data_IF_083415051131
#
_entry.id   IF_083415051131
#
_cell.length_a   1.000
_cell.length_b   1.000
_cell.length_c   1.000
_cell.angle_alpha   90.00
_cell.angle_beta   90.00
_cell.angle_gamma   90.00
#
_symmetry.space_group_name_H-M   'P 1'
#
loop_
_entity.id
_entity.type
_entity.pdbx_description
1 polymer ?
#
# COMPACT_ATOMS: atom_id res chain seq x y z
N UNK A 1 -9.74 6.80 1.67
CA UNK A 1 -8.97 7.71 0.84
C UNK A 1 -7.45 7.18 0.71
N UNK A 2 -7.03 7.43 -1.19
CA UNK A 2 -5.75 7.11 -1.23
C UNK A 2 -4.62 7.99 -1.08
N UNK A 3 -3.43 7.94 -0.91
CA UNK A 3 -2.75 8.97 -0.92
C UNK A 3 -1.07 8.82 -1.68
N UNK A 4 -0.20 9.06 -2.84
CA UNK A 4 0.90 8.53 -3.70
C UNK A 4 1.62 9.21 -2.66
N UNK A 5 2.39 8.22 -2.30
CA UNK A 5 3.70 9.10 -1.42
C UNK A 5 5.10 9.80 -2.69
N UNK A 6 5.98 10.93 -1.98
CA UNK A 6 6.71 11.12 -2.98
C UNK A 6 7.69 11.49 -2.08
N UNK A 7 8.45 12.19 -2.75
CA UNK A 7 10.02 12.07 -1.63
C UNK A 7 10.01 13.55 -0.87
N UNK A 8 9.05 14.36 -1.40
CA UNK A 8 8.96 15.88 -0.97
C UNK A 8 7.99 15.84 -0.24
N UNK A 9 7.49 14.82 0.72
CA UNK A 9 6.53 14.96 1.68
C UNK A 9 7.40 15.21 3.08
N UNK A 10 6.80 15.95 3.58
CA UNK A 10 7.58 16.47 5.07
C UNK A 10 6.26 15.92 6.27
N UNK A 11 7.21 15.35 7.30
CA UNK A 11 6.89 14.71 8.59
C UNK A 11 5.13 15.68 9.23
N UNK A 12 4.96 16.77 8.70
CA UNK A 12 4.03 17.92 9.01
C UNK A 12 3.06 17.54 8.08
N UNK A 13 2.71 17.76 7.02
CA UNK A 13 2.08 17.49 5.94
C UNK A 13 1.31 15.49 6.54
N UNK A 14 2.42 14.88 6.42
CA UNK A 14 1.86 13.55 7.17
C UNK A 14 1.29 13.50 8.78
N UNK A 15 1.40 14.19 9.37
CA UNK A 15 1.01 14.44 10.31
C UNK A 15 -0.91 15.26 10.59
N UNK A 16 -0.79 16.43 9.62
CA UNK A 16 -1.80 16.91 9.24
C UNK A 16 -2.80 15.65 8.66
N UNK A 17 -2.27 14.93 7.80
CA UNK A 17 -2.76 13.79 6.89
C UNK A 17 -3.45 12.84 8.21
N UNK A 18 -3.02 12.01 9.03
CA UNK A 18 -3.09 11.26 9.96
C UNK A 18 -3.83 11.85 11.23
N UNK A 19 -3.58 12.87 11.57
CA UNK A 19 -5.10 14.23 12.28
C UNK A 19 -6.42 13.87 11.74
N UNK A 20 -6.14 14.20 10.17
CA UNK A 20 -7.42 14.34 9.59
C UNK A 20 -7.96 12.72 9.65
N UNK A 21 -7.20 11.76 9.27
CA UNK A 21 -7.56 10.01 9.51
C UNK A 21 -8.71 9.56 10.69
N UNK A 22 -7.57 10.30 12.50
CA UNK A 22 -7.93 10.30 13.08
C UNK A 22 -9.53 10.77 13.55
N UNK A 23 -9.65 12.08 13.03
CA UNK A 23 -10.60 12.66 13.38
C UNK A 23 -11.90 11.59 12.78
N UNK A 24 -11.58 11.96 11.14
CA UNK A 24 -12.97 11.63 10.33
C UNK A 24 -13.31 9.91 10.79
N UNK A 25 -12.39 8.97 11.01
CA UNK A 25 -12.72 7.74 11.03
C UNK A 25 -12.56 7.04 9.83
N UNK A 26 -11.74 7.76 8.58
CA UNK A 26 -11.56 7.55 7.56
C UNK A 26 -10.23 5.75 7.37
N UNK A 27 -10.83 5.19 6.37
CA UNK A 27 -9.49 4.37 5.95
C UNK A 27 -8.86 4.69 5.01
N UNK A 28 -7.68 4.77 5.21
CA UNK A 28 -6.33 5.90 4.35
C UNK A 28 -5.04 5.03 4.01
N UNK A 29 -5.25 4.86 2.57
CA UNK A 29 -3.40 3.80 1.88
C UNK A 29 -2.86 4.95 1.48
N UNK A 30 -1.75 4.91 2.28
CA UNK A 30 -0.68 5.48 1.42
C UNK A 30 0.36 4.66 0.81
N UNK A 31 0.19 4.83 -0.61
CA UNK A 31 0.57 4.29 -1.23
C UNK A 31 2.39 4.37 -1.76
N UNK A 32 2.93 4.05 -2.21
CA UNK A 32 4.74 4.28 -2.24
C UNK A 32 5.30 4.30 -1.32
N UNK A 33 4.69 4.11 0.16
CA UNK A 33 5.31 4.86 1.14
C UNK A 33 6.91 4.97 1.69
N UNK A 34 7.60 3.59 1.01
CA UNK A 34 8.54 3.92 1.22
C UNK A 34 9.60 4.71 0.08
N UNK A 35 8.77 5.74 -0.54
CA UNK A 35 9.74 7.18 -1.01
C UNK A 35 9.38 8.04 -0.40
N UNK A 36 9.00 7.95 0.86
CA UNK A 36 9.55 9.20 1.65
C UNK A 36 10.74 8.86 2.32
N UNK A 37 11.70 9.87 2.84
CA UNK A 37 13.11 10.25 3.33
C UNK A 37 12.43 9.56 4.42
N UNK A 38 13.93 8.43 4.68
CA UNK A 38 14.09 7.66 6.20
C UNK A 38 13.71 8.62 7.29
N UNK A 39 14.46 9.52 7.44
CA UNK A 39 14.19 10.83 8.31
C UNK A 39 13.11 10.94 8.70
N UNK A 40 12.31 11.44 7.97
CA UNK A 40 10.82 11.71 7.96
C UNK A 40 10.00 10.40 8.18
N UNK A 41 10.34 9.54 7.49
CA UNK A 41 9.50 7.87 8.17
C UNK A 41 9.36 7.68 9.62
N UNK A 42 11.23 7.80 10.36
CA UNK A 42 11.25 7.90 11.73
C UNK A 42 10.25 8.57 12.86
N UNK A 43 10.08 9.91 12.20
CA UNK A 43 9.06 10.69 12.61
C UNK A 43 7.53 10.49 13.08
N UNK A 44 7.24 9.91 11.60
CA UNK A 44 5.92 9.47 11.10
C UNK A 44 5.63 8.48 11.77
N UNK A 45 6.83 7.77 12.17
CA UNK A 45 6.92 6.39 13.16
C UNK A 45 5.98 6.68 14.27
N UNK A 46 6.43 7.62 14.97
CA UNK A 46 6.09 7.89 16.48
C UNK A 46 4.42 8.68 16.24
N UNK A 47 3.88 9.53 15.35
CA UNK A 47 2.67 9.60 15.06
C UNK A 47 2.18 8.62 15.09
N UNK A 48 2.16 8.15 13.52
CA UNK A 48 1.52 6.39 13.97
C UNK A 48 0.96 5.89 15.70
N UNK A 49 1.85 5.50 15.80
CA UNK A 49 2.21 4.95 17.33
C UNK A 49 1.23 5.61 18.43
N UNK A 50 1.53 6.99 18.56
CA UNK A 50 0.24 8.02 19.01
C UNK A 50 -1.09 7.99 19.25
N UNK A 51 -1.76 7.58 17.49
CA UNK A 51 -2.73 7.10 17.35
C UNK A 51 -2.82 5.71 17.81
N UNK A 52 -2.07 4.81 17.17
CA UNK A 52 -2.63 3.43 17.86
C UNK A 52 -2.40 3.36 19.12
N UNK A 53 -2.15 3.94 20.09
CA UNK A 53 -2.11 3.94 21.56
C UNK A 53 -3.20 4.91 22.06
N UNK A 54 -3.61 5.72 21.59
CA UNK A 54 -4.58 6.04 21.72
C UNK A 54 -6.22 5.41 21.49
N UNK A 55 -6.03 4.25 20.24
CA UNK A 55 -7.07 4.05 19.83
C UNK A 55 -7.06 2.14 20.50
N UNK A 56 -5.95 2.25 21.03
CA UNK A 56 -5.92 0.72 22.15
C UNK A 56 -6.47 0.91 23.51
N UNK A 57 -6.38 2.83 24.35
CA UNK A 57 -6.62 2.96 25.07
C UNK A 57 -8.13 2.76 25.26
N UNK A 58 -8.56 3.24 24.08
CA UNK A 58 -10.10 3.63 23.71
C UNK A 58 -10.87 4.92 23.88
N UNK A 59 -9.73 5.74 24.20
CA UNK A 59 -9.71 7.41 24.03
C UNK A 59 -10.99 7.75 23.09
N UNK A 60 -11.87 8.72 23.42
CA UNK A 60 -12.25 9.53 23.15
C UNK A 60 -11.63 10.84 21.93
N UNK A 61 -10.65 11.03 23.27
CA UNK A 61 -9.98 12.47 22.65
C UNK A 61 -8.56 12.14 23.42
N UNK A 62 -7.56 12.58 22.52
CA UNK A 62 -6.29 12.41 22.50
C UNK A 62 -5.39 13.50 21.96
N UNK A 63 -3.88 13.95 22.40
CA UNK A 63 -2.95 14.92 22.15
C UNK A 63 -2.82 14.14 20.92
N UNK A 64 -2.23 14.54 19.94
CA UNK A 64 -1.26 14.87 18.74
C UNK A 64 -1.04 15.87 18.08
N UNK A 65 0.61 15.44 18.45
CA UNK A 65 1.09 16.77 17.89
C UNK A 65 0.88 18.27 18.54
N UNK A 66 0.97 17.94 19.42
CA UNK A 66 0.04 19.12 20.77
C UNK A 66 -1.01 19.79 20.31
N UNK A 67 -1.93 19.57 19.67
CA UNK A 67 -3.38 19.63 19.91
C UNK A 67 -4.42 18.55 20.46
N UNK A 68 -4.88 18.94 21.00
CA UNK A 68 -6.43 17.72 21.46
C UNK A 68 -7.13 17.43 20.51
N UNK A 69 -7.52 16.64 19.53
CA UNK A 69 -8.14 16.13 18.85
C UNK A 69 -8.95 14.92 19.17
N UNK A 70 -10.34 15.11 18.34
CA UNK A 70 -11.58 13.59 18.97
C UNK A 70 -10.69 12.57 18.03
N UNK A 71 -11.12 11.46 18.21
CA UNK A 71 -10.39 10.22 18.36
C UNK A 71 -11.53 9.74 17.44
N UNK A 72 -11.74 9.31 16.55
CA UNK A 72 -13.01 8.13 15.39
C UNK A 72 -12.18 6.65 15.30
N UNK A 73 -12.84 5.76 16.04
CA UNK A 73 -12.28 4.14 16.76
C UNK A 73 -11.94 3.83 14.93
N UNK A 74 -13.18 4.07 14.32
CA UNK A 74 -13.38 3.30 12.59
C UNK A 74 -12.13 3.95 12.08
N UNK A 75 -11.13 4.74 12.06
CA UNK A 75 -10.16 5.07 11.31
C UNK A 75 -9.24 4.08 10.85
N UNK A 76 -8.62 4.09 10.24
CA UNK A 76 -7.80 2.91 9.63
C UNK A 76 -6.58 3.56 8.54
N UNK A 77 -5.36 2.81 8.39
CA UNK A 77 -4.02 3.46 8.35
C UNK A 77 -3.36 2.03 7.52
N UNK A 78 -3.29 2.47 5.89
CA UNK A 78 -2.57 0.86 5.33
C UNK A 78 -1.44 1.50 4.56
N UNK A 79 -0.17 0.69 4.00
CA UNK A 79 0.71 1.15 3.49
C UNK A 79 1.04 0.37 2.19
N UNK A 80 1.76 0.68 1.23
CA UNK A 80 1.97 -0.11 0.24
C UNK A 80 3.80 -0.07 0.13
N UNK A 81 3.93 -0.66 -0.26
CA UNK A 81 5.73 -0.34 -0.70
C UNK A 81 6.18 -1.85 -1.56
N UNK A 82 6.69 -0.86 -2.70
CA UNK A 82 7.58 -1.97 -3.99
C UNK A 82 8.68 -1.89 -3.55
N UNK A 83 9.40 -3.11 -2.81
CA UNK A 83 10.39 -3.70 -2.70
C UNK A 83 11.45 -3.82 -3.88
N UNK A 84 12.69 -2.92 -4.04
CA UNK A 84 13.54 -4.06 -5.41
C UNK A 84 13.22 -2.83 -6.51
N UNK A 85 12.73 -2.03 -6.58
CA UNK A 85 12.40 -0.39 -7.43
C UNK A 85 13.56 0.46 -7.17
N UNK A 86 14.50 0.93 -7.90
CA UNK A 86 15.50 1.95 -7.43
C UNK A 86 14.83 3.30 -7.30
N UNK A 87 15.33 4.00 -6.23
CA UNK A 87 14.80 5.11 -5.56
C UNK A 87 14.03 4.88 -4.24
N UNK A 88 13.99 3.50 -3.85
CA UNK A 88 13.39 2.90 -2.90
C UNK A 88 13.75 2.68 -1.50
N UNK A 89 13.50 3.41 -0.25
CA UNK A 89 14.21 2.58 0.67
C UNK A 89 13.30 1.46 1.59
N UNK A 90 14.19 0.56 2.29
CA UNK A 90 13.76 -0.04 3.07
C UNK A 90 12.87 0.80 4.62
N UNK A 91 11.94 0.29 4.68
CA UNK A 91 11.44 0.86 6.16
C UNK A 91 11.93 0.81 7.30
N UNK A 92 11.86 1.77 7.90
CA UNK A 92 12.44 1.45 9.34
C UNK A 92 12.09 0.40 10.70
N UNK A 93 12.79 -0.27 11.28
CA UNK A 93 12.21 -1.21 12.12
C UNK A 93 11.14 -0.83 13.00
N UNK A 94 11.55 0.51 13.43
CA UNK A 94 10.36 0.77 14.25
C UNK A 94 8.90 0.61 13.87
N UNK A 95 8.95 1.65 12.19
CA UNK A 95 7.86 1.38 11.55
C UNK A 95 7.33 -0.03 11.24
N UNK A 96 8.09 -0.96 10.69
CA UNK A 96 7.48 -2.47 10.26
C UNK A 96 6.81 -2.70 11.50
N UNK A 97 7.72 -2.60 12.98
CA UNK A 97 7.09 -3.20 14.19
C UNK A 97 5.00 -2.72 14.72
N UNK A 98 4.98 -1.42 14.17
CA UNK A 98 4.04 -0.85 14.25
C UNK A 98 2.89 -1.63 13.35
N UNK A 99 3.32 -2.04 11.86
CA UNK A 99 2.61 -2.45 10.76
C UNK A 99 2.88 -3.73 10.86
N UNK A 100 1.41 -4.41 10.15
CA UNK A 100 1.51 -6.04 10.14
C UNK A 100 1.72 -6.37 8.59
N UNK A 101 2.44 -7.18 8.79
CA UNK A 101 2.91 -7.38 7.12
C UNK A 101 1.94 -8.36 6.53
N UNK A 102 1.55 -8.25 4.91
CA UNK A 102 1.16 -9.52 4.04
C UNK A 102 1.69 -9.36 2.63
N UNK A 103 1.95 -10.64 2.25
CA UNK A 103 2.58 -10.72 1.41
C UNK A 103 1.39 -10.98 0.06
N UNK A 104 1.61 -9.95 -0.66
CA UNK A 104 0.15 -10.19 -1.95
C UNK A 104 1.14 -11.41 -2.67
N UNK A 105 0.40 -11.94 -2.86
CA UNK A 105 0.48 -13.44 -3.88
C UNK A 105 0.28 -13.06 -5.35
N UNK A 106 1.11 -13.97 -6.21
CA UNK A 106 0.94 -13.91 -7.44
C UNK A 106 -0.47 -14.09 -8.10
N UNK A 107 -0.97 -13.33 -8.81
CA UNK A 107 -2.45 -13.54 -9.56
C UNK A 107 -2.43 -14.36 -10.10
N UNK A 108 -3.70 -14.93 -10.36
CA UNK A 108 -4.41 -15.68 -11.52
C UNK A 108 -4.48 -14.88 -12.66
N UNK A 109 -3.00 -14.70 -13.90
CA UNK A 109 -3.57 -14.25 -14.93
C UNK A 109 -4.35 -14.46 -15.84
N UNK A 110 -4.77 -16.26 -16.05
CA UNK A 110 -6.04 -16.34 -16.74
C UNK A 110 -6.92 -16.35 -16.41
N UNK A 111 -7.33 -16.74 -15.24
CA UNK A 111 -9.09 -16.16 -14.39
C UNK A 111 -9.28 -15.08 -14.62
N UNK A 112 -8.17 -13.59 -14.38
CA UNK A 112 -8.55 -12.24 -14.53
C UNK A 112 -8.74 -11.87 -16.08
N UNK A 113 -7.77 -12.55 -16.90
CA UNK A 113 -7.96 -12.57 -18.02
C UNK A 113 -9.55 -12.81 -18.64
N UNK A 114 -10.39 -14.10 -18.28
CA UNK A 114 -11.20 -14.98 -18.56
C UNK A 114 -12.71 -13.70 -18.30
N UNK A 115 -12.78 -13.81 -16.80
CA UNK A 115 -13.65 -12.55 -16.25
C UNK A 115 -13.74 -11.24 -16.79
N UNK A 116 -12.14 -10.60 -17.22
CA UNK A 116 -12.90 -9.61 -18.50
C UNK A 116 -12.86 -9.29 -19.56
N UNK A 117 -12.51 -11.03 -20.26
CA UNK A 117 -13.45 -11.18 -21.17
C UNK A 117 -14.69 -11.46 -21.20
N UNK A 118 -14.88 -11.63 -20.75
CA UNK A 118 -16.18 -12.00 -20.12
C UNK A 118 -17.64 -11.32 -19.87
N UNK A 119 -16.59 -10.21 -19.46
CA UNK A 119 -17.55 -9.16 -19.17
C UNK A 119 -17.05 -7.81 -20.57
N UNK A 120 -16.72 -8.24 -21.64
CA UNK A 120 -16.92 -7.24 -22.62
C UNK A 120 -17.70 -8.68 -23.90
N UNK A 121 -18.26 -9.34 -23.19
CA UNK A 121 -18.80 -10.65 -23.97
C UNK A 121 -18.44 -11.44 -25.03
N UNK A 122 -17.39 -11.64 -24.49
CA UNK A 122 -16.50 -12.62 -25.28
C UNK A 122 -17.14 -14.27 -24.53
N UNK A 123 -17.75 -14.68 -25.90
CA UNK A 123 -18.62 -15.70 -25.42
C UNK A 123 -17.56 -16.95 -25.39
N UNK A 124 -16.09 -17.09 -26.22
CA UNK A 124 -14.97 -18.26 -25.85
C UNK A 124 -13.74 -17.39 -25.17
N UNK A 125 -14.70 -16.66 -23.95
CA UNK A 125 -13.86 -16.27 -23.31
C UNK A 125 -12.11 -17.19 -22.43
N UNK A 126 -12.92 -18.47 -21.95
CA UNK A 126 -11.93 -19.30 -21.59
C UNK A 126 -10.76 -19.89 -22.13
N UNK A 127 -11.12 -19.95 -23.42
CA UNK A 127 -10.10 -20.62 -24.42
C UNK A 127 -8.94 -19.48 -24.48
N UNK A 128 -9.79 -17.70 -24.99
CA UNK A 128 -8.79 -16.86 -25.33
C UNK A 128 -7.99 -16.18 -23.82
N UNK A 129 -8.66 -16.67 -23.00
CA UNK A 129 -7.90 -16.44 -21.65
C UNK A 129 -6.74 -17.26 -21.37
N UNK A 130 -6.52 -18.35 -21.72
CA UNK A 130 -5.53 -19.35 -21.90
C UNK A 130 -4.51 -19.24 -23.01
N UNK A 131 -4.76 -19.19 -24.18
CA UNK A 131 -4.13 -18.10 -25.24
C UNK A 131 -3.00 -16.74 -24.77
N UNK A 132 -3.95 -15.95 -24.46
CA UNK A 132 -3.46 -14.63 -23.65
C UNK A 132 -2.33 -14.71 -22.89
N UNK A 133 -2.72 -15.78 -21.49
CA UNK A 133 -1.76 -16.41 -20.55
C UNK A 133 -0.24 -16.63 -21.33
N UNK A 134 -0.63 -17.83 -21.91
CA UNK A 134 0.30 -18.57 -22.81
C UNK A 134 0.99 -17.20 -23.47
N UNK A 135 0.16 -16.42 -23.80
CA UNK A 135 1.32 -15.51 -25.28
C UNK A 135 2.46 -14.59 -24.26
N UNK A 136 1.77 -13.89 -23.58
CA UNK A 136 2.29 -13.40 -21.91
C UNK A 136 3.65 -14.26 -21.66
N UNK A 137 3.50 -15.38 -21.30
CA UNK A 137 4.35 -16.42 -20.48
C UNK A 137 5.56 -16.37 -21.68
N UNK A 138 5.55 -16.65 -23.12
CA UNK A 138 6.31 -16.84 -23.88
C UNK A 138 6.62 -15.81 -24.20
N UNK A 139 6.33 -14.44 -24.54
CA UNK A 139 6.89 -12.65 -24.43
C UNK A 139 7.99 -12.72 -23.29
N UNK A 140 6.54 -12.61 -22.38
CA UNK A 140 8.26 -12.68 -21.14
C UNK A 140 9.42 -13.36 -20.96
N UNK A 141 9.78 -14.50 -21.77
CA UNK A 141 10.76 -15.13 -22.08
C UNK A 141 11.68 -15.18 -23.37
N UNK A 142 10.80 -14.75 -24.49
CA UNK A 142 11.25 -14.92 -25.40
C UNK A 142 11.77 -13.47 -26.16
N UNK A 143 11.35 -12.58 -25.37
CA UNK A 143 11.55 -11.04 -25.83
C UNK A 143 13.26 -10.38 -25.29
N UNK A 144 13.99 -9.64 -25.60
CA UNK A 144 14.82 -8.92 -25.12
C UNK A 144 14.46 -8.55 -23.53
N UNK A 145 15.50 -8.30 -22.81
CA UNK A 145 14.91 -7.97 -21.35
C UNK A 145 15.03 -6.24 -21.01
N UNK A 146 14.99 -5.23 -22.28
CA UNK A 146 14.34 -4.04 -22.02
C UNK A 146 12.82 -3.76 -22.14
N UNK A 147 11.76 -5.09 -23.02
CA UNK A 147 10.85 -4.75 -22.83
C UNK A 147 9.86 -5.26 -21.81
N UNK A 148 10.43 -6.44 -20.86
CA UNK A 148 10.10 -7.00 -20.23
C UNK A 148 9.94 -6.26 -18.73
N UNK A 149 10.21 -4.61 -18.92
CA UNK A 149 9.90 -3.95 -17.63
C UNK A 149 8.92 -3.70 -17.69
N UNK A 150 7.73 -4.04 -18.10
CA UNK A 150 6.29 -4.18 -18.64
C UNK A 150 5.64 -5.25 -17.60
N UNK A 151 6.62 -6.78 -17.32
CA UNK A 151 6.32 -6.97 -16.47
C UNK A 151 5.94 -6.88 -14.73
N UNK A 152 4.92 -7.19 -14.33
CA UNK A 152 5.27 -7.00 -12.96
C UNK A 152 5.93 -7.34 -12.38
N UNK A 153 7.31 -7.47 -12.14
CA UNK A 153 8.14 -7.88 -11.55
C UNK A 153 7.40 -8.78 -10.35
N UNK A 154 7.98 -9.94 -10.10
CA UNK A 154 7.72 -11.04 -9.53
C UNK A 154 8.15 -11.15 -7.66
N UNK A 155 8.62 -10.11 -7.82
CA UNK A 155 8.55 -9.10 -6.25
C UNK A 155 7.63 -9.66 -5.74
N UNK A 156 7.02 -10.59 -5.23
CA UNK A 156 5.87 -9.95 -3.92
C UNK A 156 5.85 -8.54 -3.41
N UNK A 157 5.04 -7.54 -3.86
CA UNK A 157 4.25 -6.67 -3.50
C UNK A 157 3.86 -7.08 -2.09
N UNK A 158 4.80 -6.45 -0.84
CA UNK A 158 4.69 -6.34 0.22
C UNK A 158 4.01 -5.40 0.99
N UNK A 159 2.60 -5.60 1.12
CA UNK A 159 1.79 -4.67 1.19
C UNK A 159 1.21 -4.18 2.63
N UNK A 160 1.41 -3.91 3.90
CA UNK A 160 1.54 -3.73 4.91
C UNK A 160 0.27 -3.37 5.19
N UNK A 161 -0.85 -4.02 6.21
CA UNK A 161 -2.00 -3.63 6.76
C UNK A 161 -1.82 -3.76 7.98
N UNK A 162 -2.77 -2.55 8.45
CA UNK A 162 -3.05 -2.80 9.68
C UNK A 162 -4.20 -1.74 10.08
N UNK A 163 -5.15 -2.91 10.25
CA UNK A 163 -5.90 -2.22 10.39
C UNK A 163 -6.33 -1.72 11.96
N UNK A 164 -6.79 0.10 12.43
CA UNK A 164 -6.55 0.59 13.52
C UNK A 164 -8.08 0.41 14.26
N UNK A 165 -8.26 -0.97 14.30
CA UNK A 165 -9.62 -1.63 15.05
C UNK A 165 -8.76 -2.93 15.80
#
# INVERSE_FOLDING_TARGET
MVFNCSDGLDYKSVGRMLSGIAQTGSWSCFDEFNRIEVEVLSVVAQQILSILTAVSERKDHFLFEGSDIPLNMNCGLFVTMNPGYAGRSELPDNLKALLRPISMMVPDFALICEITLLSEGFEESETLSKKVSILYELMEKQLSSRITTISPSVTSRRCWFRQVT
#
